data_IF_398635297526
#
_entry.id   IF_398635297526
#
_cell.length_a   1.000
_cell.length_b   1.000
_cell.length_c   1.000
_cell.angle_alpha   90.00
_cell.angle_beta   90.00
_cell.angle_gamma   90.00
#
_symmetry.space_group_name_H-M   'P 1'
#
loop_
_entity.id
_entity.type
_entity.pdbx_description
1 polymer ?
#
# COMPACT_ATOMS: atom_id res chain seq x y z
N UNK A 1 13.25 23.18 -44.67
CA UNK A 1 13.69 21.50 -43.94
C UNK A 1 12.56 22.49 -42.22
N UNK A 2 11.40 22.05 -42.42
CA UNK A 2 10.52 22.60 -41.40
C UNK A 2 10.27 21.41 -40.48
N UNK A 3 11.81 21.59 -39.29
CA UNK A 3 11.06 21.55 -37.71
C UNK A 3 10.03 20.49 -37.29
N UNK A 4 9.39 19.43 -37.53
CA UNK A 4 7.86 19.30 -36.74
C UNK A 4 8.23 18.80 -35.39
N UNK A 5 8.85 19.59 -34.30
CA UNK A 5 8.46 19.10 -33.16
C UNK A 5 7.15 19.19 -32.91
N UNK A 6 6.74 18.14 -32.63
CA UNK A 6 5.06 17.66 -32.20
C UNK A 6 5.09 17.83 -30.51
N UNK A 7 3.86 18.28 -30.66
CA UNK A 7 3.13 18.69 -29.15
C UNK A 7 3.63 17.53 -28.46
N UNK A 8 4.68 17.56 -28.05
CA UNK A 8 4.62 16.38 -26.58
C UNK A 8 3.96 17.14 -25.29
N UNK A 9 2.70 16.41 -25.14
CA UNK A 9 1.57 17.05 -24.22
C UNK A 9 2.81 16.79 -22.84
N UNK A 10 3.20 18.05 -22.65
CA UNK A 10 3.94 18.25 -21.64
C UNK A 10 3.22 18.07 -20.32
N UNK A 11 3.08 17.51 -19.56
CA UNK A 11 2.42 17.52 -18.03
C UNK A 11 2.73 18.77 -17.46
N UNK A 12 2.53 19.48 -16.88
CA UNK A 12 2.83 20.79 -16.08
C UNK A 12 2.57 20.58 -14.39
N UNK A 13 3.59 20.96 -14.10
CA UNK A 13 3.49 20.80 -12.62
C UNK A 13 2.33 21.01 -11.86
N UNK A 14 1.78 20.48 -11.15
CA UNK A 14 0.31 20.47 -10.18
C UNK A 14 0.94 20.35 -8.65
N UNK A 15 2.27 20.61 -8.42
CA UNK A 15 2.53 20.32 -7.07
C UNK A 15 2.91 18.88 -6.63
N UNK A 16 2.41 18.25 -7.30
CA UNK A 16 2.68 16.36 -6.83
C UNK A 16 3.79 16.17 -7.75
N UNK A 17 4.70 14.91 -7.52
CA UNK A 17 5.60 14.22 -8.69
C UNK A 17 7.07 14.48 -8.42
N UNK A 18 7.04 15.76 -7.81
CA UNK A 18 8.63 16.50 -7.68
C UNK A 18 9.66 15.93 -7.82
N UNK A 19 10.20 14.78 -7.64
CA UNK A 19 10.82 14.20 -8.20
C UNK A 19 11.00 13.96 -9.50
N UNK A 20 9.77 13.35 -10.11
CA UNK A 20 10.06 13.19 -11.48
C UNK A 20 9.47 14.58 -12.34
N UNK A 21 8.53 15.30 -12.10
CA UNK A 21 9.13 16.74 -12.80
C UNK A 21 10.34 17.12 -12.95
N UNK A 22 10.83 17.49 -11.02
CA UNK A 22 12.21 18.15 -11.08
C UNK A 22 13.50 17.41 -12.01
N UNK A 23 13.30 15.95 -12.37
CA UNK A 23 14.43 15.05 -13.23
C UNK A 23 14.30 15.60 -14.88
N UNK A 24 12.88 15.91 -15.16
CA UNK A 24 12.22 16.22 -16.38
C UNK A 24 13.38 17.18 -16.79
N UNK A 25 12.74 18.48 -16.08
CA UNK A 25 12.92 19.99 -16.61
C UNK A 25 14.61 19.48 -16.12
N UNK A 26 15.42 19.27 -15.35
CA UNK A 26 16.69 19.34 -15.24
C UNK A 26 16.99 18.75 -16.52
N UNK A 27 16.56 17.83 -16.91
CA UNK A 27 17.42 17.20 -18.14
C UNK A 27 17.22 18.02 -19.94
N UNK A 28 15.99 18.91 -19.66
CA UNK A 28 15.84 19.61 -20.47
C UNK A 28 16.55 21.15 -20.87
N UNK A 29 16.89 21.66 -19.10
CA UNK A 29 18.05 22.33 -19.22
C UNK A 29 19.21 22.45 -19.19
N UNK A 30 19.86 20.75 -19.50
CA UNK A 30 20.99 20.32 -19.52
C UNK A 30 21.10 20.18 -21.21
N UNK A 31 20.63 19.75 -22.11
CA UNK A 31 20.46 19.40 -23.14
C UNK A 31 20.48 20.78 -24.14
N UNK A 32 19.72 21.73 -23.22
CA UNK A 32 19.86 23.16 -24.30
C UNK A 32 21.19 24.13 -23.48
N UNK A 33 21.88 23.50 -22.59
CA UNK A 33 22.64 24.26 -21.68
C UNK A 33 22.65 25.46 -21.07
N UNK A 34 21.49 25.67 -20.50
CA UNK A 34 20.79 26.54 -19.51
C UNK A 34 21.07 26.04 -17.65
N UNK A 35 21.03 24.66 -17.81
CA UNK A 35 21.36 24.60 -16.45
C UNK A 35 22.15 24.94 -15.24
N UNK A 36 23.13 25.16 -15.94
CA UNK A 36 24.84 25.97 -15.28
C UNK A 36 24.08 27.42 -14.52
N UNK A 37 23.50 27.99 -15.23
CA UNK A 37 22.97 29.36 -14.82
C UNK A 37 21.98 29.08 -13.94
N UNK A 38 21.24 28.32 -13.80
CA UNK A 38 20.03 27.91 -13.03
C UNK A 38 20.75 27.23 -11.69
N UNK A 39 21.61 26.38 -11.81
CA UNK A 39 21.80 25.66 -10.66
C UNK A 39 23.21 26.80 -9.68
N UNK A 40 23.41 27.80 -10.86
CA UNK A 40 24.22 28.70 -10.36
C UNK A 40 25.66 28.33 -10.53
N UNK A 41 26.07 27.34 -11.24
CA UNK A 41 27.46 26.82 -11.62
C UNK A 41 27.87 27.75 -12.45
N UNK A 42 27.20 28.40 -12.84
CA UNK A 42 27.49 29.93 -13.87
C UNK A 42 27.03 30.90 -13.39
N UNK A 43 28.23 32.18 -12.43
CA UNK A 43 27.28 33.12 -11.98
C UNK A 43 27.20 34.26 -12.76
N UNK A 44 26.28 35.12 -12.57
CA UNK A 44 26.39 36.32 -13.14
C UNK A 44 27.46 36.78 -13.55
N UNK A 45 28.03 37.46 -14.38
CA UNK A 45 29.07 38.13 -14.51
C UNK A 45 29.25 39.33 -14.41
N UNK A 46 30.16 40.45 -13.80
CA UNK A 46 29.42 41.68 -13.26
C UNK A 46 29.91 42.46 -14.75
N UNK A 47 30.80 41.93 -15.99
CA UNK A 47 30.47 42.54 -16.77
C UNK A 47 30.02 41.77 -18.23
N UNK A 48 30.10 42.35 -19.04
CA UNK A 48 29.32 41.74 -20.41
C UNK A 48 28.46 40.83 -20.24
N UNK A 49 27.17 41.15 -19.56
CA UNK A 49 26.14 39.97 -19.37
C UNK A 49 24.64 39.60 -20.17
N UNK A 50 24.97 40.37 -21.50
CA UNK A 50 24.75 40.04 -22.87
C UNK A 50 24.08 38.46 -22.66
N UNK A 51 25.34 37.73 -22.97
CA UNK A 51 24.87 36.14 -23.34
C UNK A 51 24.34 35.45 -21.93
N UNK A 52 24.63 35.47 -20.84
CA UNK A 52 24.04 34.85 -19.21
C UNK A 52 22.73 35.45 -19.41
N UNK A 53 22.18 36.85 -19.51
CA UNK A 53 20.78 37.29 -19.53
C UNK A 53 20.03 36.47 -20.11
N UNK A 54 20.54 36.18 -21.63
CA UNK A 54 19.49 35.71 -22.58
C UNK A 54 19.53 34.24 -22.25
N UNK A 55 20.28 34.23 -21.67
CA UNK A 55 20.42 31.77 -21.01
C UNK A 55 19.44 32.20 -20.02
N UNK A 56 19.45 32.90 -18.94
CA UNK A 56 18.79 32.99 -17.65
C UNK A 56 17.22 33.14 -18.09
N UNK A 57 17.15 34.16 -19.07
CA UNK A 57 15.39 34.39 -19.91
C UNK A 57 14.94 32.92 -20.46
N UNK A 58 15.87 32.66 -21.02
CA UNK A 58 15.49 30.93 -21.42
C UNK A 58 15.31 29.89 -20.54
N UNK A 59 16.26 29.99 -18.97
CA UNK A 59 15.80 29.01 -18.44
C UNK A 59 14.21 29.67 -17.82
N UNK A 60 14.11 30.50 -17.42
CA UNK A 60 12.72 31.01 -16.67
C UNK A 60 11.97 30.59 -17.86
N UNK A 61 12.11 31.10 -19.28
CA UNK A 61 10.82 30.46 -19.65
C UNK A 61 10.76 28.64 -19.92
N UNK A 62 11.73 28.03 -19.91
CA UNK A 62 11.25 26.70 -19.39
C UNK A 62 10.99 26.12 -18.61
N UNK A 63 11.33 27.25 -17.24
CA UNK A 63 10.37 26.55 -15.64
C UNK A 63 9.04 27.17 -15.77
N UNK A 64 8.86 28.37 -16.21
CA UNK A 64 7.29 28.58 -16.41
C UNK A 64 6.12 28.17 -17.64
N UNK A 65 6.74 27.92 -18.56
CA UNK A 65 6.18 26.95 -19.17
C UNK A 65 5.73 25.63 -18.97
N UNK A 66 6.67 24.92 -17.90
CA UNK A 66 6.08 23.80 -17.00
C UNK A 66 5.90 23.60 -16.11
N UNK A 67 5.15 24.84 -15.33
CA UNK A 67 4.24 25.02 -13.79
C UNK A 67 2.56 25.47 -14.25
N UNK A 68 1.84 24.77 -13.62
CA UNK A 68 0.44 25.19 -13.58
C UNK A 68 0.63 26.54 -12.89
N UNK A 69 -0.69 27.41 -13.07
CA UNK A 69 -0.92 28.61 -12.79
C UNK A 69 -0.74 28.70 -10.87
N UNK A 70 -1.39 28.14 -10.34
CA UNK A 70 -1.28 27.89 -8.80
C UNK A 70 0.16 27.73 -8.37
N UNK A 71 1.10 27.04 -9.36
CA UNK A 71 2.81 27.43 -8.67
C UNK A 71 3.23 28.44 -9.26
N UNK A 72 2.84 28.87 -10.18
CA UNK A 72 3.41 29.79 -10.75
C UNK A 72 3.16 31.20 -9.84
N UNK A 73 2.30 31.22 -9.08
CA UNK A 73 2.33 32.41 -7.66
C UNK A 73 3.50 32.25 -6.85
N UNK A 74 3.66 30.92 -6.65
CA UNK A 74 4.91 30.84 -5.39
C UNK A 74 6.35 31.54 -6.05
N UNK A 75 6.69 31.52 -7.19
CA UNK A 75 7.76 31.85 -8.43
C UNK A 75 7.70 33.55 -8.64
N UNK A 76 6.53 33.75 -8.66
CA UNK A 76 5.80 35.20 -9.87
C UNK A 76 7.02 36.21 -9.22
N UNK A 77 7.59 35.97 -8.12
CA UNK A 77 8.26 37.29 -7.50
C UNK A 77 9.49 37.45 -7.56
N UNK A 78 10.27 36.14 -8.36
CA UNK A 78 11.42 35.58 -8.45
C UNK A 78 12.31 36.54 -9.71
N UNK A 79 13.57 36.95 -9.51
CA UNK A 79 14.04 37.79 -10.26
C UNK A 79 14.68 36.85 -11.63
N UNK A 80 15.30 36.11 -11.24
CA UNK A 80 16.54 35.10 -12.12
C UNK A 80 15.76 33.73 -12.15
N UNK A 81 16.49 32.78 -13.23
CA UNK A 81 16.10 31.62 -13.15
C UNK A 81 16.90 30.49 -11.81
N UNK A 82 17.69 30.87 -11.15
CA UNK A 82 18.14 30.44 -10.01
C UNK A 82 17.43 30.55 -8.51
N UNK A 83 16.50 31.70 -8.88
CA UNK A 83 15.82 32.23 -7.38
C UNK A 83 14.43 31.34 -8.02
N UNK A 84 13.93 31.44 -8.66
CA UNK A 84 12.85 30.32 -9.52
C UNK A 84 13.02 28.84 -8.78
N UNK A 85 14.50 28.02 -9.39
CA UNK A 85 14.74 26.99 -9.06
C UNK A 85 15.02 26.84 -7.57
N UNK A 86 15.32 27.65 -6.72
CA UNK A 86 15.65 27.48 -5.31
C UNK A 86 14.28 27.63 -4.63
N UNK A 87 13.72 28.41 -4.98
CA UNK A 87 12.52 28.37 -4.22
C UNK A 87 11.55 27.55 -4.57
N UNK A 88 11.80 26.78 -5.75
CA UNK A 88 10.74 25.26 -6.31
C UNK A 88 11.26 24.10 -5.03
N UNK A 89 12.55 24.11 -4.98
CA UNK A 89 13.24 23.01 -4.30
C UNK A 89 13.18 23.21 -3.15
N UNK A 90 13.07 24.59 -1.96
CA UNK A 90 12.78 24.36 -0.80
C UNK A 90 10.97 24.72 -0.23
N UNK A 91 10.45 24.52 -1.03
CA UNK A 91 8.97 24.46 -1.08
C UNK A 91 8.74 22.54 -1.24
N UNK A 92 9.52 21.87 -2.56
CA UNK A 92 8.58 20.43 -2.79
C UNK A 92 9.54 19.24 -2.44
N UNK A 93 11.05 19.79 -2.49
CA UNK A 93 11.88 18.82 -1.93
C UNK A 93 11.47 18.01 -0.69
N UNK A 94 10.97 19.05 0.81
CA UNK A 94 10.51 19.28 1.75
C UNK A 94 9.48 18.17 1.64
N UNK A 95 8.37 18.91 1.41
CA UNK A 95 7.05 18.37 0.89
C UNK A 95 7.28 16.53 0.27
N UNK A 96 8.03 16.66 -0.80
CA UNK A 96 8.11 14.89 -1.29
C UNK A 96 9.29 14.43 -0.76
N UNK A 97 9.77 14.69 0.39
CA UNK A 97 10.86 12.98 1.23
C UNK A 97 9.53 12.99 2.60
N UNK A 98 8.60 14.15 3.20
CA UNK A 98 7.89 13.89 3.84
C UNK A 98 6.81 12.70 3.73
N UNK A 99 6.35 12.74 1.81
CA UNK A 99 4.73 12.57 1.24
C UNK A 99 5.54 10.87 1.67
N UNK A 100 6.71 10.49 1.04
CA UNK A 100 7.35 9.37 1.12
C UNK A 100 7.43 8.30 2.24
N UNK A 101 8.00 9.52 3.15
CA UNK A 101 8.10 8.83 4.78
C UNK A 101 6.75 8.40 5.33
N UNK A 102 5.86 9.36 5.23
CA UNK A 102 4.54 8.85 5.68
C UNK A 102 3.84 7.68 4.76
N UNK A 103 3.80 7.70 3.37
CA UNK A 103 3.93 6.54 3.13
C UNK A 103 4.32 5.19 2.72
N UNK A 104 5.61 5.45 3.61
CA UNK A 104 6.56 4.08 3.67
C UNK A 104 6.20 3.97 5.14
N UNK A 105 6.13 4.64 5.78
CA UNK A 105 5.37 4.59 7.48
C UNK A 105 4.11 3.92 7.21
N UNK A 106 2.72 4.11 6.70
CA UNK A 106 1.73 3.85 6.57
C UNK A 106 1.76 2.32 5.71
N UNK A 107 2.80 1.80 4.36
CA UNK A 107 3.02 0.62 4.28
C UNK A 107 3.12 -0.45 5.55
N UNK A 108 4.19 0.17 6.18
CA UNK A 108 4.67 -0.77 7.99
C UNK A 108 3.63 -1.09 8.68
N UNK A 109 2.53 0.06 8.60
CA UNK A 109 1.80 0.18 10.17
C UNK A 109 0.30 -0.52 9.67
N UNK A 110 0.05 -0.72 8.03
CA UNK A 110 -1.37 -0.90 7.62
C UNK A 110 -1.50 -2.44 8.46
N UNK A 111 -2.27 -2.57 8.66
CA UNK A 111 -2.23 -3.68 9.30
C UNK A 111 -4.04 -4.89 8.31
N UNK A 112 -3.63 -5.99 8.34
CA UNK A 112 -4.80 -7.23 7.86
C UNK A 112 -6.07 -7.10 8.82
N UNK A 113 -7.13 -6.58 8.02
CA UNK A 113 -8.45 -6.95 9.13
C UNK A 113 -9.11 -8.15 8.32
N UNK A 114 -9.61 -8.67 9.34
CA UNK A 114 -10.20 -10.40 8.69
C UNK A 114 -11.23 -9.54 8.38
N UNK A 115 -11.88 -10.17 7.13
CA UNK A 115 -13.16 -10.44 6.14
C UNK A 115 -12.76 -9.43 4.82
N UNK A 116 -11.64 -8.83 4.97
CA UNK A 116 -11.01 -8.08 3.53
C UNK A 116 -10.11 -8.09 3.29
N UNK A 117 -9.53 -9.23 2.81
CA UNK A 117 -8.08 -9.65 2.05
C UNK A 117 -8.18 -8.91 0.62
N UNK A 118 -8.76 -8.24 0.04
CA UNK A 118 -8.67 -7.75 -1.37
C UNK A 118 -8.66 -6.37 -1.34
N UNK A 119 -9.43 -5.92 -0.05
CA UNK A 119 -9.09 -4.49 0.25
C UNK A 119 -7.44 -4.31 0.75
N UNK A 120 -7.59 -5.10 1.58
CA UNK A 120 -6.04 -4.45 1.99
C UNK A 120 -5.01 -5.08 1.06
N UNK A 121 -5.12 -6.02 0.31
CA UNK A 121 -4.10 -5.95 -0.97
C UNK A 121 -3.79 -4.79 -1.68
N UNK A 122 -5.01 -4.39 -2.05
CA UNK A 122 -5.52 -2.73 -2.96
C UNK A 122 -4.69 -2.09 -2.44
N UNK A 123 -5.01 -1.59 -0.89
CA UNK A 123 -4.53 -0.45 -0.17
C UNK A 123 -2.82 -0.65 -0.57
N UNK A 124 -2.13 -1.92 -0.11
CA UNK A 124 -0.90 -2.07 -0.41
C UNK A 124 -0.44 -1.77 -1.51
N UNK A 125 -0.70 -2.21 -2.93
CA UNK A 125 -0.53 -2.32 -4.13
C UNK A 125 -0.87 0.09 -4.25
N UNK A 126 -1.59 0.14 -4.03
CA UNK A 126 -2.12 1.58 -3.90
C UNK A 126 -0.66 2.39 -3.58
N UNK A 127 -0.17 1.61 -2.18
CA UNK A 127 0.92 2.70 -1.75
C UNK A 127 2.32 2.33 -2.56
N UNK A 128 2.23 1.02 -2.72
CA UNK A 128 3.12 0.52 -3.75
C UNK A 128 3.19 1.85 -5.29
N UNK A 129 2.55 1.72 -5.80
CA UNK A 129 2.03 2.48 -6.89
C UNK A 129 2.56 4.20 -6.48
N UNK A 130 1.97 4.60 -5.74
CA UNK A 130 2.19 6.12 -5.23
C UNK A 130 3.66 6.28 -4.57
N UNK A 131 4.48 5.25 -3.78
CA UNK A 131 6.06 5.70 -4.12
C UNK A 131 6.59 5.02 -5.16
N UNK A 132 5.86 4.55 -6.20
CA UNK A 132 6.79 4.12 -7.31
C UNK A 132 6.59 5.46 -7.91
N UNK A 133 5.64 6.04 -8.11
CA UNK A 133 5.06 7.86 -8.85
C UNK A 133 6.26 8.65 -8.16
N UNK A 134 6.53 8.16 -6.88
CA UNK A 134 7.79 9.11 -6.30
C UNK A 134 9.17 8.75 -6.46
N UNK A 135 9.52 7.99 -7.21
CA UNK A 135 10.88 7.21 -7.56
C UNK A 135 11.26 6.37 -5.93
N UNK A 136 10.39 6.06 -5.61
CA UNK A 136 10.80 4.68 -4.36
C UNK A 136 10.00 3.33 -5.21
N UNK A 137 10.96 2.20 -4.96
CA UNK A 137 10.78 0.88 -5.55
C UNK A 137 10.16 0.13 -4.38
N UNK A 138 9.31 -0.64 -4.03
CA UNK A 138 8.90 -1.53 -2.91
C UNK A 138 8.67 -2.78 -4.07
N UNK A 139 9.87 -4.29 -3.99
CA UNK A 139 9.72 -5.01 -4.29
C UNK A 139 8.45 -5.98 -4.13
N UNK A 140 8.39 -6.89 -4.87
CA UNK A 140 7.05 -8.11 -5.21
C UNK A 140 7.03 -8.36 -3.77
N UNK A 141 8.44 -9.33 -3.50
CA UNK A 141 8.46 -10.09 -2.60
C UNK A 141 8.68 -9.59 -0.98
N UNK A 142 8.74 -8.24 -1.28
CA UNK A 142 8.48 -7.10 0.18
C UNK A 142 7.31 -7.15 0.13
N UNK A 143 6.06 -6.69 -1.02
CA UNK A 143 4.73 -6.57 -0.48
C UNK A 143 3.81 -8.54 0.07
N UNK A 144 4.40 -9.51 -0.74
CA UNK A 144 4.14 -10.54 -0.05
C UNK A 144 4.57 -11.21 1.59
N UNK A 145 5.87 -10.48 1.95
CA UNK A 145 6.60 -10.73 2.80
C UNK A 145 5.81 -9.64 4.14
N UNK A 146 5.18 -8.33 3.44
CA UNK A 146 4.16 -8.11 4.60
C UNK A 146 3.03 -7.95 4.70
N UNK A 147 2.59 -8.72 3.40
CA UNK A 147 1.17 -9.79 3.55
C UNK A 147 1.47 -10.43 4.74
N UNK A 148 2.02 -11.56 4.67
CA UNK A 148 2.16 -12.92 5.71
C UNK A 148 2.21 -11.92 6.92
N UNK A 149 3.42 -11.41 7.40
CA UNK A 149 3.30 -10.64 8.19
C UNK A 149 2.54 -9.91 9.19
N UNK A 150 1.55 -9.70 7.92
CA UNK A 150 0.42 -9.03 8.70
C UNK A 150 -0.90 -10.15 9.37
N UNK A 151 -1.02 -11.13 8.71
CA UNK A 151 -1.66 -11.90 8.88
C UNK A 151 -1.95 -12.26 10.56
N UNK A 152 -3.25 -12.79 11.00
CA UNK A 152 -3.71 -12.70 12.28
C UNK A 152 -3.08 -14.13 12.57
N UNK A 153 -2.66 -14.49 14.05
CA UNK A 153 -1.91 -15.53 14.25
C UNK A 153 -3.16 -17.04 14.36
N UNK A 154 -4.23 -16.68 13.83
CA UNK A 154 -5.46 -17.55 13.53
C UNK A 154 -5.18 -18.37 12.26
N UNK A 155 -4.21 -17.89 11.17
CA UNK A 155 -3.86 -18.00 9.92
C UNK A 155 -2.12 -18.12 9.95
N UNK A 156 -1.32 -18.54 10.96
CA UNK A 156 -0.54 -18.89 10.96
C UNK A 156 0.17 -20.45 10.19
N UNK A 157 -0.87 -21.18 10.37
CA UNK A 157 -1.43 -22.36 9.17
C UNK A 157 -0.96 -21.91 7.80
N UNK A 158 -1.77 -21.00 7.53
CA UNK A 158 -1.26 -20.69 6.37
C UNK A 158 0.01 -19.67 5.30
N UNK A 159 0.61 -19.62 6.54
CA UNK A 159 1.79 -18.87 6.52
C UNK A 159 2.75 -20.15 6.26
N UNK A 160 2.55 -21.05 7.18
CA UNK A 160 3.67 -22.36 6.96
C UNK A 160 3.51 -22.97 5.36
N UNK A 161 2.02 -23.25 4.75
CA UNK A 161 1.69 -23.86 3.43
C UNK A 161 2.24 -22.96 2.66
N UNK A 162 2.53 -21.55 2.63
CA UNK A 162 2.62 -20.83 1.64
C UNK A 162 4.35 -20.96 1.23
N UNK A 163 5.04 -20.58 2.29
CA UNK A 163 6.03 -20.83 2.37
C UNK A 163 6.90 -22.24 2.33
N UNK A 164 5.99 -23.15 1.73
CA UNK A 164 6.55 -24.37 1.23
C UNK A 164 5.90 -24.49 0.04
N UNK A 165 5.56 -23.34 -0.84
CA UNK A 165 5.01 -23.33 -2.13
C UNK A 165 6.61 -22.93 -3.07
N UNK A 166 6.95 -23.95 -4.24
CA UNK A 166 7.78 -23.35 -4.96
C UNK A 166 7.76 -21.95 -5.24
N UNK A 167 9.10 -21.35 -5.02
CA UNK A 167 9.38 -19.67 -5.21
C UNK A 167 9.03 -19.47 -6.52
N UNK A 168 8.67 -20.08 -7.08
CA UNK A 168 8.29 -19.88 -9.16
C UNK A 168 6.68 -19.27 -8.72
N UNK A 169 6.03 -19.46 -7.69
CA UNK A 169 4.48 -19.47 -7.50
C UNK A 169 4.16 -18.48 -6.63
N UNK A 170 5.35 -18.19 -5.57
CA UNK A 170 5.69 -16.75 -4.35
C UNK A 170 4.67 -15.52 -5.59
N UNK A 171 3.76 -15.48 -6.09
CA UNK A 171 3.23 -14.19 -6.39
C UNK A 171 2.48 -13.66 -5.64
N UNK A 172 2.43 -12.35 -6.11
CA UNK A 172 1.19 -11.54 -5.20
C UNK A 172 -0.28 -11.74 -5.76
N UNK A 173 -0.12 -12.40 -7.12
CA UNK A 173 -1.70 -13.15 -7.29
C UNK A 173 -1.74 -14.26 -6.97
N UNK A 174 -0.97 -15.62 -6.30
CA UNK A 174 -1.20 -16.76 -6.09
C UNK A 174 -1.38 -16.13 -4.42
N UNK A 175 -0.76 -15.59 -3.53
CA UNK A 175 -1.36 -15.06 -2.70
C UNK A 175 -2.48 -14.93 -2.23
N UNK A 176 -3.05 -13.57 -2.84
CA UNK A 176 -4.53 -13.13 -3.18
C UNK A 176 -5.23 -14.14 -3.13
N UNK A 177 -5.02 -14.79 -3.92
CA UNK A 177 -6.16 -16.30 -4.92
C UNK A 177 -5.97 -17.30 -3.78
N UNK A 178 -5.26 -17.67 -2.80
CA UNK A 178 -5.37 -18.45 -1.63
C UNK A 178 -6.02 -17.96 -0.69
N UNK A 179 -5.49 -16.76 -0.09
CA UNK A 179 -5.99 -16.24 0.79
C UNK A 179 -7.06 -15.92 1.14
N UNK A 180 -7.29 -15.51 -0.23
CA UNK A 180 -9.34 -15.80 -0.44
C UNK A 180 -10.26 -16.94 0.03
N UNK A 181 -9.09 -17.81 -1.05
CA UNK A 181 -10.41 -19.61 -0.07
C UNK A 181 -10.31 -19.34 1.26
N UNK A 182 -8.64 -19.27 1.67
CA UNK A 182 -8.92 -19.44 3.28
C UNK A 182 -10.02 -18.46 4.06
N UNK A 183 -10.12 -17.49 3.58
CA UNK A 183 -11.18 -16.68 3.83
C UNK A 183 -12.73 -17.10 4.27
N UNK A 184 -12.39 -17.74 2.85
CA UNK A 184 -13.98 -17.75 2.74
C UNK A 184 -14.48 -19.75 3.80
N UNK A 185 -13.04 -20.05 3.72
CA UNK A 185 -13.33 -21.51 4.84
C UNK A 185 -13.47 -21.40 6.22
N UNK A 186 -12.85 -19.91 6.55
CA UNK A 186 -12.42 -19.41 8.09
C UNK A 186 -14.36 -19.06 8.17
N UNK A 187 -15.19 -18.22 7.69
CA UNK A 187 -15.80 -17.83 7.95
C UNK A 187 -17.32 -19.00 7.67
N UNK A 188 -16.54 -20.31 7.39
CA UNK A 188 -17.82 -21.04 7.30
C UNK A 188 -17.58 -21.81 8.40
N UNK A 189 -16.57 -22.29 9.14
CA UNK A 189 -15.87 -22.95 9.83
C UNK A 189 -16.44 -21.66 11.41
N UNK A 190 -16.34 -20.79 11.36
CA UNK A 190 -16.92 -19.73 12.27
C UNK A 190 -18.98 -19.99 12.42
N UNK A 191 -19.25 -19.70 11.55
CA UNK A 191 -21.16 -20.07 11.39
C UNK A 191 -20.58 -21.43 11.69
N UNK A 192 -20.32 -22.66 11.75
CA UNK A 192 -20.43 -23.98 11.61
C UNK A 192 -19.82 -24.17 13.59
N UNK A 193 -19.38 -23.51 13.98
CA UNK A 193 -18.89 -23.18 15.27
C UNK A 193 -20.09 -22.53 16.20
N UNK A 194 -20.59 -21.68 15.62
CA UNK A 194 -21.42 -20.42 16.29
C UNK A 194 -23.37 -21.42 16.26
N UNK A 195 -23.24 -22.64 15.16
CA UNK A 195 -24.35 -23.19 14.74
C UNK A 195 -24.18 -24.42 16.18
N UNK A 196 -22.87 -24.91 16.43
CA UNK A 196 -22.39 -25.69 17.54
C UNK A 196 -23.08 -25.65 19.09
N UNK A 197 -22.47 -24.03 18.99
CA UNK A 197 -22.93 -23.29 20.10
C UNK A 197 -24.26 -23.21 20.68
N UNK A 198 -24.79 -22.25 19.69
CA UNK A 198 -26.28 -22.30 19.51
C UNK A 198 -27.12 -23.41 19.70
N UNK A 199 -26.64 -24.17 19.26
CA UNK A 199 -26.66 -26.34 19.77
C UNK A 199 -27.33 -26.08 21.51
N UNK A 200 -28.55 -25.24 21.62
CA UNK A 200 -29.04 -26.05 22.66
C UNK A 200 -29.46 -27.29 22.56
N UNK A 201 -28.69 -28.16 23.38
CA UNK A 201 -28.64 -29.10 23.95
C UNK A 201 -30.46 -29.35 23.96
N UNK A 202 -31.29 -29.72 23.03
CA UNK A 202 -32.60 -29.99 23.12
C UNK A 202 -32.57 -31.70 23.34
N UNK A 203 -32.63 -31.36 24.72
CA UNK A 203 -33.13 -32.15 25.75
C UNK A 203 -33.93 -33.29 24.83
N UNK A 204 -33.92 -34.64 24.79
CA UNK A 204 -35.14 -34.79 24.27
C UNK A 204 -36.56 -35.36 25.07
N UNK A 205 -37.59 -34.29 24.67
CA UNK A 205 -38.58 -34.13 25.45
C UNK A 205 -39.43 -35.85 25.34
N UNK A 206 -38.85 -36.65 25.70
CA UNK A 206 -39.09 -38.18 25.38
C UNK A 206 -38.88 -38.58 27.39
N UNK A 207 -39.82 -39.25 27.89
CA UNK A 207 -39.63 -39.45 28.90
C UNK A 207 -38.45 -40.59 29.01
N UNK A 208 -37.36 -40.53 29.77
CA UNK A 208 -35.98 -41.58 29.61
C UNK A 208 -36.49 -42.70 30.23
N UNK A 209 -36.33 -43.67 29.39
CA UNK A 209 -37.14 -45.04 30.00
C UNK A 209 -35.78 -45.86 30.78
N UNK A 210 -35.75 -46.14 32.10
CA UNK A 210 -34.57 -47.27 32.67
C UNK A 210 -34.37 -48.53 31.82
N UNK A 211 -33.30 -48.88 31.10
CA UNK A 211 -32.91 -50.07 30.38
C UNK A 211 -32.72 -50.95 31.00
N UNK A 212 -33.17 -51.17 32.82
CA UNK A 212 -32.90 -51.99 33.48
C UNK A 212 -34.64 -52.61 33.73
N UNK A 213 -35.19 -51.39 34.36
CA UNK A 213 -36.76 -51.87 34.70
C UNK A 213 -37.97 -51.23 34.25
N UNK A 214 -37.68 -50.77 32.99
CA UNK A 214 -38.11 -49.56 31.61
C UNK A 214 -39.39 -48.74 32.80
N UNK A 215 -39.17 -48.28 33.76
CA UNK A 215 -39.61 -47.25 34.27
C UNK A 215 -39.22 -45.77 33.47
N UNK A 216 -40.16 -44.97 33.49
CA UNK A 216 -39.42 -43.35 33.03
C UNK A 216 -38.95 -42.43 34.10
N UNK A 217 -38.23 -41.21 34.27
CA UNK A 217 -37.31 -40.38 34.94
C UNK A 217 -36.40 -40.61 35.27
N UNK A 218 -35.53 -42.24 35.24
CA UNK A 218 -33.78 -42.18 35.31
C UNK A 218 -33.17 -43.07 34.27
N UNK A 219 -31.96 -43.25 34.31
CA UNK A 219 -30.75 -43.85 33.77
C UNK A 219 -31.04 -45.37 34.57
N UNK A 220 -30.80 -46.65 33.58
CA UNK A 220 -30.27 -47.53 34.56
C UNK A 220 -29.01 -47.46 35.43
N UNK A 221 -27.60 -46.53 35.13
CA UNK A 221 -26.78 -46.22 36.76
C UNK A 221 -27.48 -46.10 37.36
N UNK A 222 -28.71 -45.41 37.61
CA UNK A 222 -29.77 -44.63 38.85
C UNK A 222 -30.79 -45.20 39.36
N UNK A 223 -30.46 -46.79 38.77
CA UNK A 223 -31.97 -47.72 38.62
C UNK A 223 -32.10 -47.87 40.46
N UNK A 224 -33.18 -47.49 40.77
CA UNK A 224 -32.88 -47.98 42.92
C UNK A 224 -33.51 -49.21 42.53
N UNK A 225 -33.48 -49.96 41.16
CA UNK A 225 -33.79 -51.48 41.47
C UNK A 225 -32.43 -52.48 40.98
N UNK A 226 -31.24 -51.40 40.95
CA UNK A 226 -30.12 -52.75 40.86
C UNK A 226 -29.77 -53.40 42.46
N UNK A 227 -30.54 -54.67 41.97
CA UNK A 227 -29.44 -55.44 43.17
C UNK A 227 -28.01 -55.50 43.46
N UNK A 228 -27.77 -55.35 44.10
CA UNK A 228 -26.59 -55.35 44.65
C UNK A 228 -25.69 -57.02 44.74
N UNK A 229 -25.25 -57.20 43.57
CA UNK A 229 -24.38 -58.57 43.82
C UNK A 229 -22.66 -57.69 45.12
N UNK A 230 -23.17 -58.00 45.94
CA UNK A 230 -21.58 -58.27 47.06
C UNK A 230 -21.07 -59.77 46.21
N UNK A 231 -19.84 -59.19 45.57
CA UNK A 231 -18.84 -59.79 45.21
C UNK A 231 -17.80 -60.03 46.10
N UNK A 232 -17.51 -61.15 46.88
CA UNK A 232 -16.73 -61.57 47.83
C UNK A 232 -15.30 -61.40 47.43
#
# INVERSE_FOLDING_TARGET
MADQAGITLTVKFNGENWTTWKFQVEIMLKSKGYFDVVNGTKPRPENDTTEWDKMDVKAQEIIVLRLEEKILTHIITCKNSREMWSKLKAIYEHQSHINVHLLTQKFFTLEYKTGNVTDFISQLEKIKADLKHMGEEISDKMLVTKVLMSLPENMKHFVSAWESTPSDKQTLTDLTSRLMIEEERNKTSEDSMALAVKGKFIKPKGDIKCFNCNKTGHVKKNCPQVEKKCNY
#
